data_IF_641385199291
#
_entry.id   IF_641385199291
#
_cell.length_a   1.000
_cell.length_b   1.000
_cell.length_c   1.000
_cell.angle_alpha   90.00
_cell.angle_beta   90.00
_cell.angle_gamma   90.00
#
_symmetry.space_group_name_H-M   'P 1'
#
loop_
_entity.id
_entity.type
_entity.pdbx_description
1 polymer ?
#
# COMPACT_ATOMS: atom_id res chain seq x y z
N UNK A 1 38.23 -20.75 -14.64
CA UNK A 1 37.43 -19.81 -13.30
C UNK A 1 36.40 -19.64 -14.30
N UNK A 2 34.97 -20.92 -14.03
CA UNK A 2 33.88 -20.33 -14.32
C UNK A 2 32.69 -19.62 -13.66
N UNK A 3 32.31 -18.87 -14.19
CA UNK A 3 31.73 -17.57 -13.29
C UNK A 3 29.95 -18.79 -13.78
N UNK A 4 29.38 -18.63 -12.69
CA UNK A 4 28.10 -19.07 -12.79
C UNK A 4 27.08 -18.09 -13.32
N UNK A 5 26.28 -18.13 -13.75
CA UNK A 5 25.42 -17.08 -13.96
C UNK A 5 23.79 -16.72 -12.55
N UNK A 6 24.03 -15.81 -12.24
CA UNK A 6 23.14 -15.66 -10.99
C UNK A 6 21.74 -15.43 -12.57
N UNK A 7 20.81 -16.67 -11.67
CA UNK A 7 19.64 -16.78 -12.83
C UNK A 7 18.75 -15.61 -11.84
N UNK A 8 18.32 -14.59 -12.21
CA UNK A 8 17.59 -13.48 -11.69
C UNK A 8 15.90 -14.19 -11.99
N UNK A 9 15.42 -14.61 -11.18
CA UNK A 9 14.33 -14.98 -10.61
C UNK A 9 13.27 -13.56 -10.76
N UNK A 10 12.57 -13.12 -11.89
CA UNK A 10 11.92 -12.38 -12.14
C UNK A 10 10.60 -12.16 -10.65
N UNK A 11 10.99 -10.87 -10.40
CA UNK A 11 9.39 -10.64 -9.00
C UNK A 11 7.97 -10.93 -9.47
N UNK A 12 7.68 -12.04 -9.28
CA UNK A 12 6.26 -12.35 -9.18
C UNK A 12 5.28 -11.50 -9.32
N UNK A 13 4.86 -11.74 -10.68
CA UNK A 13 3.75 -10.82 -11.12
C UNK A 13 2.66 -11.05 -10.52
N UNK A 14 2.40 -9.44 -9.47
CA UNK A 14 1.39 -9.08 -8.76
C UNK A 14 0.80 -9.37 -9.55
N UNK A 15 -0.44 -10.14 -9.09
CA UNK A 15 -1.67 -9.80 -10.24
C UNK A 15 -2.80 -8.87 -9.63
N UNK A 16 -2.64 -8.27 -11.08
CA UNK A 16 -3.80 -6.65 -11.19
C UNK A 16 -4.79 -7.00 -10.50
N UNK A 17 -4.97 -5.98 -9.23
CA UNK A 17 -6.20 -5.66 -8.23
C UNK A 17 -7.37 -5.79 -9.21
N UNK A 18 -8.21 -6.99 -8.51
CA UNK A 18 -9.52 -7.07 -9.11
C UNK A 18 -10.03 -5.60 -8.76
N UNK A 19 -11.60 -5.25 -9.74
CA UNK A 19 -12.18 -4.27 -9.21
C UNK A 19 -13.13 -3.89 -8.15
N UNK A 20 -13.04 -4.83 -7.13
CA UNK A 20 -13.36 -4.93 -6.16
C UNK A 20 -12.37 -4.25 -5.26
N UNK A 21 -11.28 -5.17 -5.02
CA UNK A 21 -10.00 -4.43 -4.19
C UNK A 21 -9.89 -2.82 -4.12
N UNK A 22 -10.49 -2.13 -5.43
CA UNK A 22 -10.55 -1.12 -5.78
C UNK A 22 -10.64 0.06 -5.09
N UNK A 23 -12.21 -0.55 -5.23
CA UNK A 23 -13.15 0.20 -4.36
C UNK A 23 -13.04 0.15 -2.79
N UNK A 24 -12.62 -0.90 -2.06
CA UNK A 24 -12.55 -0.87 -0.86
C UNK A 24 -11.09 -0.16 -0.11
N UNK A 25 -10.06 -0.05 -1.23
CA UNK A 25 -8.71 0.34 -1.32
C UNK A 25 -9.26 1.88 -1.33
N UNK A 26 -10.02 2.27 -2.27
CA UNK A 26 -9.91 3.96 -1.81
C UNK A 26 -10.69 3.82 -0.91
N UNK A 27 -11.98 3.39 -0.29
CA UNK A 27 -12.40 3.43 0.78
C UNK A 27 -11.48 3.49 2.04
N UNK A 28 -10.27 2.64 2.53
CA UNK A 28 -9.55 2.31 3.21
C UNK A 28 -8.24 3.14 3.12
N UNK A 29 -8.54 4.11 2.13
CA UNK A 29 -6.96 4.50 2.34
C UNK A 29 -7.70 5.89 2.46
N UNK A 30 -9.44 6.82 3.00
CA UNK A 30 -10.10 7.31 3.27
C UNK A 30 -10.28 7.12 4.69
N UNK A 31 -10.27 6.39 4.89
CA UNK A 31 -10.52 5.99 6.73
C UNK A 31 -9.07 5.90 7.59
N UNK A 32 -7.99 5.85 6.55
CA UNK A 32 -6.54 5.64 7.20
C UNK A 32 -5.84 6.94 7.57
N UNK A 33 -6.52 8.13 6.80
CA UNK A 33 -6.08 9.68 7.18
C UNK A 33 -6.83 9.46 8.44
N UNK A 34 -7.49 9.36 8.77
CA UNK A 34 -7.98 9.25 10.06
C UNK A 34 -7.17 8.85 11.37
N UNK A 35 -7.15 7.67 11.47
CA UNK A 35 -6.02 6.72 11.95
C UNK A 35 -5.28 6.97 12.90
N UNK A 36 -4.54 8.39 12.26
CA UNK A 36 -3.34 8.93 12.87
C UNK A 36 -2.20 8.01 13.14
N UNK A 37 -2.09 7.48 11.78
CA UNK A 37 -0.56 5.86 11.45
C UNK A 37 0.65 6.93 11.91
N UNK A 38 0.78 8.27 11.82
CA UNK A 38 2.02 8.91 11.80
C UNK A 38 2.29 9.84 12.99
N UNK A 39 1.90 9.25 14.30
CA UNK A 39 2.52 10.00 15.53
C UNK A 39 3.59 9.69 15.90
N UNK A 40 4.62 9.54 14.64
CA UNK A 40 6.12 9.36 15.10
C UNK A 40 6.55 10.52 15.12
N UNK A 41 7.04 11.11 16.86
CA UNK A 41 7.73 12.25 17.44
C UNK A 41 8.94 11.34 17.80
N UNK A 42 9.49 12.19 16.51
CA UNK A 42 11.35 12.05 16.45
C UNK A 42 11.47 13.08 15.24
N UNK A 43 13.26 13.45 15.69
CA UNK A 43 13.73 14.38 14.73
C UNK A 43 13.73 14.27 13.66
N UNK A 44 12.96 13.65 12.56
CA UNK A 44 12.83 13.46 11.33
C UNK A 44 11.45 13.43 10.61
N UNK A 45 10.44 14.69 11.48
CA UNK A 45 9.32 14.65 11.41
C UNK A 45 9.22 16.23 10.83
N UNK A 46 7.63 17.00 10.02
CA UNK A 46 7.87 18.00 9.89
C UNK A 46 8.38 18.82 8.63
N UNK A 47 9.04 17.54 6.91
CA UNK A 47 9.39 18.63 6.22
C UNK A 47 8.42 17.81 4.86
N UNK A 48 8.50 19.06 4.11
CA UNK A 48 7.55 18.35 2.79
C UNK A 48 8.11 16.69 2.04
N UNK A 49 9.05 16.20 2.15
CA UNK A 49 8.91 14.92 1.72
C UNK A 49 8.46 14.35 2.51
N UNK A 50 8.19 14.37 4.21
CA UNK A 50 7.37 13.52 4.75
C UNK A 50 6.05 13.53 4.30
N UNK A 51 5.09 14.68 4.39
CA UNK A 51 3.92 14.59 3.71
C UNK A 51 3.59 14.10 2.25
N UNK A 52 4.65 13.96 1.47
CA UNK A 52 4.58 12.95 0.08
C UNK A 52 4.24 11.84 0.60
N UNK A 53 5.74 11.08 1.52
CA UNK A 53 5.86 9.96 2.07
C UNK A 53 4.17 9.17 2.72
N UNK A 54 4.00 10.15 3.65
CA UNK A 54 3.13 9.98 4.56
C UNK A 54 1.94 9.39 3.35
N UNK A 55 0.92 10.48 2.35
CA UNK A 55 0.31 10.24 1.29
C UNK A 55 0.72 8.68 0.69
N UNK A 56 1.75 8.89 0.49
CA UNK A 56 2.56 6.92 -0.26
C UNK A 56 1.96 5.84 0.49
N UNK A 57 2.56 6.13 2.02
CA UNK A 57 2.07 5.02 3.04
C UNK A 57 1.00 4.70 3.01
N UNK A 58 0.07 6.09 3.04
CA UNK A 58 -1.16 5.34 3.52
C UNK A 58 -1.78 4.81 2.50
N UNK A 59 -1.49 5.04 1.26
CA UNK A 59 -1.91 4.29 0.04
C UNK A 59 -1.90 2.97 -0.29
N UNK A 60 -0.25 2.58 0.64
CA UNK A 60 0.15 1.37 0.70
C UNK A 60 -0.46 0.51 1.23
N UNK A 61 -0.59 1.32 2.66
CA UNK A 61 -1.42 0.46 3.22
C UNK A 61 -2.82 0.08 2.94
N UNK A 62 -3.85 1.23 2.34
CA UNK A 62 -4.69 0.72 2.07
C UNK A 62 -4.88 -0.67 1.07
N UNK A 63 -3.71 -0.41 -0.15
CA UNK A 63 -3.82 -1.56 -0.73
C UNK A 63 -3.53 -3.13 -0.31
N UNK A 64 -2.89 -3.24 0.58
CA UNK A 64 -2.13 -4.18 1.27
C UNK A 64 -3.76 -4.94 2.44
N UNK A 65 -4.34 -3.70 2.66
CA UNK A 65 -5.44 -3.93 3.53
C UNK A 65 -6.53 -4.58 2.26
N UNK A 66 -7.03 -3.84 1.32
CA UNK A 66 -8.05 -4.13 0.92
C UNK A 66 -7.68 -6.09 -0.12
N UNK A 67 -6.25 -6.49 0.29
CA UNK A 67 -5.61 -7.36 -0.66
C UNK A 67 -5.87 -8.32 0.55
N UNK A 68 -6.66 -8.28 1.24
CA UNK A 68 -6.17 -9.26 3.21
C UNK A 68 -7.47 -9.31 3.52
N UNK A 69 -8.05 -8.11 3.77
CA UNK A 69 -9.55 -8.07 3.78
C UNK A 69 -10.53 -8.22 3.07
N UNK A 70 -12.07 -8.53 3.57
CA UNK A 70 -13.24 -8.31 2.63
C UNK A 70 -14.46 -7.91 3.18
N UNK A 71 -14.33 -6.55 2.64
CA UNK A 71 -15.22 -5.71 2.91
C UNK A 71 -16.50 -5.75 2.38
N UNK A 72 -16.29 -6.65 1.21
CA UNK A 72 -18.08 -6.74 0.35
C UNK A 72 -17.89 -5.29 0.14
N UNK A 73 -17.42 -3.95 -0.53
CA UNK A 73 -18.22 -3.19 -0.66
C UNK A 73 -17.88 -2.86 -2.24
N UNK A 74 -17.24 -3.58 -3.03
CA UNK A 74 -17.47 -3.42 -4.11
C UNK A 74 -18.62 -4.84 -4.86
N UNK A 75 -19.28 -5.11 -3.98
CA UNK A 75 -20.65 -6.80 -3.96
C UNK A 75 -22.15 -5.82 -3.85
N UNK A 76 -21.73 -4.72 -3.27
CA UNK A 76 -22.68 -3.76 -2.80
C UNK A 76 -23.57 -2.33 -4.04
N UNK A 77 -22.80 -3.02 -5.52
CA UNK A 77 -22.91 -2.67 -6.76
C UNK A 77 -24.14 -2.77 -7.65
#
# INVERSE_FOLDING_TARGET
MQVAALTMNAPAQADAPLAQDRLEQAFLEEMLKYCNLQKGKDDFSGGYGEEHFSSFLTREYAARLSARLDLGLGELR
#
